data_IF_075960862836
#
_entry.id   IF_075960862836
#
_cell.length_a   1.000
_cell.length_b   1.000
_cell.length_c   1.000
_cell.angle_alpha   90.00
_cell.angle_beta   90.00
_cell.angle_gamma   90.00
#
_symmetry.space_group_name_H-M   'P 1'
#
loop_
_entity.id
_entity.type
_entity.pdbx_description
1 polymer ?
#
# COMPACT_ATOMS: atom_id res chain seq x y z
N UNK A 1 -21.52 7.21 -7.50
CA UNK A 1 -20.44 7.44 -6.99
C UNK A 1 -19.52 6.10 -6.50
N UNK A 2 -17.97 6.49 -7.07
CA UNK A 2 -17.31 4.98 -6.37
C UNK A 2 -17.40 5.42 -5.03
N UNK A 3 -17.27 3.64 -4.77
CA UNK A 3 -17.22 3.84 -2.93
C UNK A 3 -16.27 4.05 -1.93
N UNK A 4 -15.27 4.64 -2.82
CA UNK A 4 -14.10 4.77 -2.60
C UNK A 4 -13.19 5.89 -3.34
N UNK A 5 -13.87 7.52 -2.76
CA UNK A 5 -12.68 8.42 -2.83
C UNK A 5 -11.18 8.47 -2.84
N UNK A 6 -11.21 8.00 -1.67
CA UNK A 6 -9.69 7.73 -1.11
C UNK A 6 -8.51 7.41 -2.35
N UNK A 7 -7.66 8.01 -2.08
CA UNK A 7 -6.38 7.84 -3.33
C UNK A 7 -6.06 6.72 -1.91
N UNK A 8 -5.24 5.59 -3.12
CA UNK A 8 -4.81 4.55 -2.93
C UNK A 8 -3.37 3.95 -2.90
N UNK A 9 -2.64 3.69 -2.34
CA UNK A 9 -1.09 3.80 -2.68
C UNK A 9 -0.70 2.70 -1.77
N UNK A 10 0.03 1.70 -2.23
CA UNK A 10 0.48 0.40 -1.53
C UNK A 10 1.98 0.60 -1.99
N UNK A 11 2.83 0.25 -0.71
CA UNK A 11 4.42 0.36 -1.14
C UNK A 11 4.51 -1.37 -0.65
N UNK A 12 5.24 -2.08 -1.89
CA UNK A 12 5.54 -3.47 -1.61
C UNK A 12 6.45 -3.74 -1.99
N UNK A 13 7.11 -5.25 -1.54
CA UNK A 13 8.20 -5.99 -2.53
C UNK A 13 7.49 -6.68 -3.19
N UNK A 14 8.55 -7.10 -4.76
CA UNK A 14 7.71 -8.29 -5.76
C UNK A 14 7.87 -9.35 -5.33
N UNK A 15 8.35 -10.07 -4.15
CA UNK A 15 8.89 -11.33 -3.83
C UNK A 15 7.73 -11.44 -2.85
N UNK A 16 7.18 -10.35 -1.51
CA UNK A 16 6.45 -10.58 -0.43
C UNK A 16 5.14 -11.03 -0.78
N UNK A 17 4.67 -11.95 -0.40
CA UNK A 17 3.31 -12.90 0.02
C UNK A 17 2.25 -11.93 0.14
N UNK A 18 2.24 -11.18 1.47
CA UNK A 18 1.81 -10.50 1.89
C UNK A 18 1.12 -9.29 1.20
N UNK A 19 1.96 -9.12 -0.01
CA UNK A 19 1.72 -7.39 -0.67
C UNK A 19 1.06 -8.32 -1.82
N UNK A 20 1.71 -9.35 -2.48
CA UNK A 20 0.32 -9.79 -2.93
C UNK A 20 -0.68 -10.09 -3.00
N UNK A 21 -1.07 -10.40 -1.46
CA UNK A 21 -2.26 -10.81 -0.76
C UNK A 21 -3.07 -9.41 -0.42
N UNK A 22 -2.62 -8.67 -0.51
CA UNK A 22 -2.79 -6.97 -0.40
C UNK A 22 -3.59 -6.78 -1.64
N UNK A 23 -2.65 -6.56 -2.62
CA UNK A 23 -2.80 -6.05 -3.82
C UNK A 23 -4.01 -6.85 -4.58
N UNK A 24 -3.95 -8.40 -4.52
CA UNK A 24 -5.36 -9.07 -4.89
C UNK A 24 -6.23 -8.56 -4.27
N UNK A 25 -6.10 -8.33 -2.56
CA UNK A 25 -7.70 -8.37 -2.22
C UNK A 25 -8.22 -6.59 -2.67
N UNK A 26 -6.91 -5.58 -3.44
CA UNK A 26 -7.72 -4.68 -3.67
C UNK A 26 -8.50 -4.75 -5.06
N UNK A 27 -7.82 -5.23 -5.71
CA UNK A 27 -8.81 -6.04 -6.83
C UNK A 27 -9.85 -6.14 -6.52
N UNK A 28 -10.38 -7.15 -5.86
CA UNK A 28 -11.07 -7.75 -5.46
C UNK A 28 -12.29 -6.96 -5.25
N UNK A 29 -12.23 -6.08 -4.37
CA UNK A 29 -12.71 -4.76 -4.11
C UNK A 29 -12.99 -3.85 -5.16
N UNK A 30 -12.02 -4.01 -6.06
CA UNK A 30 -12.39 -3.01 -7.35
C UNK A 30 -12.18 -1.75 -7.11
N UNK A 31 -11.14 -0.97 -6.03
CA UNK A 31 -11.01 0.13 -6.22
C UNK A 31 -9.75 0.60 -7.09
N UNK A 32 -9.34 1.64 -7.41
CA UNK A 32 -8.01 2.22 -7.86
C UNK A 32 -6.91 2.04 -7.15
N UNK A 33 -5.88 1.62 -7.23
CA UNK A 33 -4.46 1.88 -6.50
C UNK A 33 -3.63 1.89 -7.17
N UNK A 34 -2.32 2.89 -6.82
CA UNK A 34 -1.34 2.55 -6.93
C UNK A 34 0.14 1.94 -6.26
N UNK A 35 0.57 0.96 -6.93
CA UNK A 35 1.42 0.27 -6.44
C UNK A 35 3.12 0.43 -6.66
N UNK A 36 3.69 0.41 -5.23
CA UNK A 36 5.16 0.30 -6.22
C UNK A 36 6.02 -0.77 -5.44
N UNK A 37 6.40 -1.49 -6.17
CA UNK A 37 7.68 -2.64 -5.72
C UNK A 37 8.73 -2.03 -5.21
N UNK A 38 8.86 -1.83 -4.38
CA UNK A 38 10.67 -0.64 -3.67
C UNK A 38 11.56 -1.69 -3.72
N UNK A 39 11.55 -2.66 -3.91
CA UNK A 39 12.77 -3.42 -4.16
C UNK A 39 13.13 -3.97 -6.06
N UNK A 40 12.32 -2.94 -7.03
CA UNK A 40 12.38 -3.25 -8.68
C UNK A 40 12.81 -2.06 -8.71
N UNK A 41 12.71 -0.90 -7.79
CA UNK A 41 13.25 0.15 -7.71
C UNK A 41 14.91 0.65 -8.08
N UNK A 42 15.43 1.34 -8.72
CA UNK A 42 16.88 1.94 -8.96
C UNK A 42 17.25 3.24 -8.19
N UNK A 43 18.37 3.59 -7.71
CA UNK A 43 18.66 5.06 -7.65
C UNK A 43 18.16 5.46 -6.66
N UNK A 44 18.04 6.48 -6.96
CA UNK A 44 17.50 8.11 -6.70
C UNK A 44 15.72 7.74 -6.28
N UNK A 45 15.15 6.97 -7.35
CA UNK A 45 13.85 6.51 -7.21
C UNK A 45 13.37 5.70 -5.77
N UNK A 46 14.42 4.84 -5.96
CA UNK A 46 14.28 3.75 -4.41
C UNK A 46 14.96 4.45 -3.53
N UNK A 47 15.85 5.31 -3.56
CA UNK A 47 16.12 6.40 -1.90
C UNK A 47 14.40 7.41 -1.66
N UNK A 48 14.03 7.56 -2.53
CA UNK A 48 12.83 8.66 -2.94
C UNK A 48 11.55 7.83 -2.35
N UNK A 49 11.23 7.05 -2.61
CA UNK A 49 10.21 6.20 -2.05
C UNK A 49 10.90 5.14 -0.42
N UNK A 50 11.92 4.99 -0.45
CA UNK A 50 11.96 4.87 0.99
C UNK A 50 12.29 5.81 1.91
N UNK A 51 12.67 6.96 1.82
CA UNK A 51 12.43 7.91 2.37
C UNK A 51 10.61 8.23 2.51
N UNK A 52 9.83 8.07 1.49
CA UNK A 52 8.39 8.39 1.61
C UNK A 52 7.70 7.08 2.87
N UNK A 53 8.15 6.05 2.59
CA UNK A 53 7.65 5.31 3.31
C UNK A 53 7.86 5.22 4.37
N UNK A 54 9.45 5.95 4.87
CA UNK A 54 9.36 5.58 6.36
C UNK A 54 9.33 6.98 7.25
N UNK A 55 8.46 7.73 6.13
CA UNK A 55 7.57 8.81 7.27
C UNK A 55 6.03 7.89 7.54
N UNK A 56 5.67 7.05 6.90
CA UNK A 56 4.66 6.41 7.19
C UNK A 56 4.94 5.49 8.09
N UNK A 57 5.85 4.65 8.01
CA UNK A 57 6.13 3.55 8.37
C UNK A 57 7.81 3.60 9.10
N UNK A 58 8.47 3.91 10.28
CA UNK A 58 9.83 3.71 10.28
C UNK A 58 10.85 2.63 10.24
N UNK A 59 9.54 1.86 10.58
CA UNK A 59 10.17 0.21 10.28
C UNK A 59 10.49 -0.37 9.35
N UNK A 60 10.00 0.01 8.16
CA UNK A 60 9.86 -0.14 6.81
C UNK A 60 10.05 -1.59 6.30
N UNK A 61 8.78 -1.72 6.89
CA UNK A 61 8.05 -3.00 6.53
C UNK A 61 6.89 -3.17 5.56
N UNK A 62 6.68 -4.60 4.88
CA UNK A 62 5.76 -4.32 3.94
C UNK A 62 4.60 -5.25 3.84
N UNK A 63 3.74 -5.08 3.29
CA UNK A 63 3.08 -3.52 3.02
C UNK A 63 3.10 -2.37 3.76
N UNK A 64 3.25 -1.45 3.14
CA UNK A 64 2.89 0.04 3.93
C UNK A 64 1.14 0.27 3.04
N UNK A 65 0.38 0.48 3.19
CA UNK A 65 -0.60 0.55 2.42
C UNK A 65 -1.36 2.00 2.87
N UNK A 66 -1.39 3.18 2.44
CA UNK A 66 -1.80 4.27 2.31
C UNK A 66 -3.43 4.52 1.75
N UNK A 67 -4.43 4.75 2.54
CA UNK A 67 -5.68 5.08 1.92
C UNK A 67 -6.03 6.54 2.63
N UNK A 68 -6.31 7.53 1.57
CA UNK A 68 -6.81 8.78 1.95
C UNK A 68 -5.33 9.04 3.68
N UNK A 69 -5.87 9.31 4.19
CA UNK A 69 -4.98 9.72 5.50
C UNK A 69 -5.17 9.11 6.33
N UNK A 70 -4.93 7.07 6.29
CA UNK A 70 -4.76 6.52 7.02
C UNK A 70 -3.57 5.40 6.48
N UNK A 71 -3.01 5.28 7.77
CA UNK A 71 -1.97 4.49 6.93
C UNK A 71 -1.93 2.77 7.79
N UNK A 72 -1.74 1.81 7.05
CA UNK A 72 -1.96 0.73 7.59
C UNK A 72 -0.96 0.09 7.26
N UNK A 73 0.04 -0.55 8.27
CA UNK A 73 1.47 -1.33 8.46
C UNK A 73 0.75 -2.88 8.36
N UNK A 74 1.56 -3.16 7.08
CA UNK A 74 1.34 -4.80 7.03
C UNK A 74 -0.32 -5.07 6.63
N UNK A 75 -0.34 -6.41 5.90
CA UNK A 75 -1.86 -6.86 5.43
C UNK A 75 -3.02 -7.21 6.31
N UNK A 76 -3.86 -6.54 6.43
CA UNK A 76 -5.27 -6.74 7.49
C UNK A 76 -6.49 -6.61 7.12
N UNK A 77 -6.96 -7.32 6.63
CA UNK A 77 -8.14 -7.28 5.51
C UNK A 77 -9.25 -6.39 6.20
N UNK A 78 -9.34 -6.51 7.51
CA UNK A 78 -10.45 -5.77 8.14
C UNK A 78 -10.04 -4.51 8.16
N UNK A 79 -8.36 -4.03 8.42
CA UNK A 79 -8.42 -2.62 8.80
C UNK A 79 -8.58 -1.91 7.27
N UNK A 80 -8.47 -2.48 5.85
CA UNK A 80 -8.47 -2.14 4.57
C UNK A 80 -9.80 -1.69 4.59
N UNK A 81 -10.37 -3.10 4.68
CA UNK A 81 -12.05 -3.17 4.87
C UNK A 81 -12.59 -1.39 5.28
N UNK A 82 -12.43 -1.46 6.40
CA UNK A 82 -12.96 0.08 7.43
C UNK A 82 -12.70 1.02 6.72
N UNK A 83 -11.20 1.13 5.87
CA UNK A 83 -10.82 2.21 5.80
C UNK A 83 -11.19 2.86 4.45
N UNK A 84 -11.45 1.96 3.83
CA UNK A 84 -12.05 1.47 2.45
C UNK A 84 -14.18 1.92 2.46
N UNK A 85 -14.31 2.22 3.85
CA UNK A 85 -15.62 1.91 4.22
C UNK A 85 -16.49 1.18 3.29
N UNK A 86 -15.53 0.22 3.51
CA UNK A 86 -16.57 -0.86 2.91
C UNK A 86 -17.70 -2.19 3.67
#
# INVERSE_FOLDING_TARGET
MSPTEKKIKIYTLSTCIHCRKAKAYLAECQVPYEFFDVDLMKGKERESLIAEVSRYNPRLTFPTILIGDEVIVGFNEEKVKKALDL
#
